data_IF_527058018185
#
_entry.id   IF_527058018185
#
_cell.length_a   1.000
_cell.length_b   1.000
_cell.length_c   1.000
_cell.angle_alpha   90.00
_cell.angle_beta   90.00
_cell.angle_gamma   90.00
#
_symmetry.space_group_name_H-M   'P 1'
#
loop_
_entity.id
_entity.type
_entity.pdbx_description
1 polymer ?
#
# COMPACT_ATOMS: atom_id res chain seq x y z
N UNK A 1 -22.11 -20.74 -1.57
CA UNK A 1 -20.32 -20.03 -1.66
C UNK A 1 -19.60 -19.28 -0.28
N UNK A 2 -20.76 -18.69 0.42
CA UNK A 2 -19.85 -18.33 1.83
C UNK A 2 -19.07 -19.15 2.81
N UNK A 3 -19.53 -20.12 2.88
CA UNK A 3 -18.81 -21.31 3.77
C UNK A 3 -17.68 -21.50 3.03
N UNK A 4 -17.29 -21.74 1.84
CA UNK A 4 -15.78 -21.53 1.22
C UNK A 4 -14.94 -20.40 1.26
N UNK A 5 -15.85 -19.37 0.84
CA UNK A 5 -15.19 -18.53 1.35
C UNK A 5 -14.23 -18.20 2.60
N UNK A 6 -15.49 -18.38 3.91
CA UNK A 6 -14.81 -18.55 5.25
C UNK A 6 -13.51 -19.94 5.52
N UNK A 7 -13.66 -20.62 4.81
CA UNK A 7 -12.75 -21.61 4.81
C UNK A 7 -11.52 -21.71 3.86
N UNK A 8 -11.65 -20.43 2.74
CA UNK A 8 -10.32 -20.16 2.30
C UNK A 8 -9.80 -19.03 2.89
N UNK A 9 -10.20 -18.03 3.87
CA UNK A 9 -10.01 -16.62 4.50
C UNK A 9 -9.13 -17.21 5.61
N UNK A 10 -9.33 -18.45 5.92
CA UNK A 10 -8.13 -19.23 7.22
C UNK A 10 -6.81 -19.62 6.96
N UNK A 11 -6.63 -19.21 5.58
CA UNK A 11 -5.13 -19.83 5.04
C UNK A 11 -4.47 -18.80 4.85
N UNK A 12 -3.27 -18.66 5.60
CA UNK A 12 -2.27 -17.69 5.26
C UNK A 12 -1.64 -17.56 4.35
N UNK A 13 -1.35 -18.78 3.05
CA UNK A 13 -1.19 -19.45 2.14
C UNK A 13 -1.72 -18.18 0.69
N UNK A 14 -0.62 -17.48 1.07
CA UNK A 14 -0.34 -16.20 -0.44
C UNK A 14 -0.22 -17.27 -1.78
N UNK A 15 -0.19 -18.40 -1.99
CA UNK A 15 -0.31 -19.19 -3.05
C UNK A 15 -1.53 -19.67 -3.30
N UNK A 16 -2.99 -19.33 -2.84
CA UNK A 16 -4.07 -19.65 -2.97
C UNK A 16 -4.51 -18.63 -3.31
N UNK A 17 -4.28 -17.29 -3.15
CA UNK A 17 -4.93 -15.78 -3.78
C UNK A 17 -5.98 -16.29 -4.78
N UNK A 18 -5.28 -16.43 -6.01
CA UNK A 18 -5.83 -16.91 -6.91
C UNK A 18 -7.36 -17.71 -7.13
N UNK A 19 -7.20 -18.80 -6.32
CA UNK A 19 -8.66 -19.14 -6.05
C UNK A 19 -9.64 -18.52 -5.58
N UNK A 20 -8.84 -17.54 -4.40
CA UNK A 20 -10.06 -16.97 -3.70
C UNK A 20 -10.41 -16.09 -4.49
N UNK A 21 -9.75 -14.90 -5.15
CA UNK A 21 -10.47 -13.76 -6.25
C UNK A 21 -11.19 -14.58 -7.34
N UNK A 22 -11.09 -15.91 -7.73
CA UNK A 22 -12.17 -16.48 -8.14
C UNK A 22 -13.48 -16.79 -7.98
N UNK A 23 -13.24 -17.17 -6.83
CA UNK A 23 -14.33 -17.65 -5.57
C UNK A 23 -15.23 -16.38 -5.35
N UNK A 24 -14.54 -15.17 -5.14
CA UNK A 24 -15.27 -13.65 -4.80
C UNK A 24 -15.92 -13.47 -5.97
N UNK A 25 -15.08 -13.54 -7.35
CA UNK A 25 -16.16 -12.91 -8.78
C UNK A 25 -16.70 -13.91 -9.02
N UNK A 26 -16.82 -15.26 -8.84
CA UNK A 26 -18.39 -15.70 -9.18
C UNK A 26 -18.93 -15.61 -7.79
N UNK A 27 -19.07 -15.98 -6.77
CA UNK A 27 -20.14 -14.63 -5.84
C UNK A 27 -20.59 -13.29 -6.37
N UNK A 28 -19.61 -12.78 -6.35
CA UNK A 28 -20.20 -11.40 -6.97
C UNK A 28 -21.26 -11.47 -8.43
N UNK A 29 -20.98 -12.42 -9.38
CA UNK A 29 -21.76 -12.52 -10.60
C UNK A 29 -23.19 -13.07 -10.06
N UNK A 30 -23.46 -14.21 -9.12
CA UNK A 30 -24.32 -14.38 -8.89
C UNK A 30 -25.28 -13.37 -7.91
N UNK A 31 -24.28 -12.63 -7.07
CA UNK A 31 -25.33 -11.19 -6.54
C UNK A 31 -26.06 -10.75 -7.57
N UNK A 32 -25.25 -10.14 -8.85
CA UNK A 32 -25.65 -9.20 -9.87
C UNK A 32 -26.36 -9.59 -10.54
N UNK A 33 -26.83 -11.12 -10.93
CA UNK A 33 -28.10 -12.02 -11.38
C UNK A 33 -28.92 -11.91 -10.22
N UNK A 34 -28.56 -12.10 -8.96
CA UNK A 34 -29.73 -11.90 -8.30
C UNK A 34 -30.72 -10.35 -7.93
N UNK A 35 -30.05 -9.37 -7.91
CA UNK A 35 -29.62 -8.44 -7.87
C UNK A 35 -30.99 -7.67 -8.98
N UNK A 36 -30.19 -8.21 -10.27
CA UNK A 36 -31.09 -7.90 -11.63
C UNK A 36 -32.92 -8.98 -11.48
N UNK A 37 -32.74 -10.04 -11.23
CA UNK A 37 -33.73 -11.04 -10.76
C UNK A 37 -35.00 -10.25 -9.93
N UNK A 38 -34.29 -9.29 -8.63
CA UNK A 38 -35.24 -8.92 -8.05
C UNK A 38 -36.04 -7.91 -8.27
N UNK A 39 -35.17 -6.78 -8.91
CA UNK A 39 -35.76 -5.60 -9.59
C UNK A 39 -36.61 -5.76 -10.47
N UNK A 40 -36.32 -7.29 -11.66
CA UNK A 40 -37.62 -7.25 -12.39
C UNK A 40 -38.78 -7.94 -12.03
N UNK A 41 -38.57 -8.67 -10.45
CA UNK A 41 -39.92 -9.27 -10.23
C UNK A 41 -40.47 -8.83 -8.88
N UNK A 42 -40.35 -7.55 -8.84
CA UNK A 42 -40.45 -6.73 -7.24
C UNK A 42 -41.72 -7.20 -6.64
N UNK A 43 -42.53 -7.52 -7.01
CA UNK A 43 -43.84 -8.23 -6.71
C UNK A 43 -44.27 -9.50 -6.49
N UNK A 44 -43.17 -10.18 -7.02
CA UNK A 44 -43.56 -11.81 -6.12
C UNK A 44 -42.43 -11.98 -4.84
N UNK A 45 -41.94 -11.13 -4.68
CA UNK A 45 -41.00 -10.88 -3.33
C UNK A 45 -41.34 -10.12 -2.46
N UNK A 46 -42.44 -9.56 -2.22
CA UNK A 46 -43.01 -8.82 -1.08
C UNK A 46 -43.21 -9.51 0.10
N UNK A 47 -42.98 -10.89 0.37
CA UNK A 47 -43.13 -11.68 1.41
C UNK A 47 -41.62 -12.44 1.51
N UNK A 48 -40.85 -12.42 1.08
CA UNK A 48 -39.54 -13.01 1.42
C UNK A 48 -38.93 -12.89 2.72
N UNK A 49 -39.28 -13.92 3.41
CA UNK A 49 -38.10 -13.41 4.92
C UNK A 49 -36.90 -13.12 4.72
N UNK A 50 -36.50 -12.16 5.81
CA UNK A 50 -35.69 -11.06 5.99
C UNK A 50 -34.40 -11.77 5.94
N UNK A 51 -33.44 -12.16 4.88
CA UNK A 51 -31.85 -12.30 4.77
C UNK A 51 -31.37 -11.24 5.42
N UNK A 52 -30.43 -11.43 6.49
CA UNK A 52 -29.73 -10.09 7.43
C UNK A 52 -28.12 -10.72 6.98
N UNK A 53 -27.58 -9.97 6.19
CA UNK A 53 -26.21 -9.78 5.69
C UNK A 53 -24.85 -9.25 6.92
N UNK A 54 -24.34 -10.26 8.03
CA UNK A 54 -23.74 -9.50 8.74
C UNK A 54 -21.91 -9.69 8.29
N UNK A 55 -21.33 -8.45 8.39
CA UNK A 55 -20.20 -7.94 7.79
C UNK A 55 -19.43 -7.51 9.39
N UNK A 56 -18.22 -7.89 9.17
CA UNK A 56 -16.82 -7.08 10.31
C UNK A 56 -16.29 -5.91 9.56
N UNK A 57 -16.34 -5.09 10.31
CA UNK A 57 -15.29 -3.88 9.74
C UNK A 57 -13.70 -4.23 9.74
N UNK A 58 -13.24 -4.17 8.40
CA UNK A 58 -11.79 -3.87 8.61
C UNK A 58 -11.22 -2.99 8.76
N UNK A 59 -11.27 -2.06 8.47
CA UNK A 59 -11.04 -0.20 8.73
C UNK A 59 -11.09 -0.24 10.67
N UNK A 60 -11.81 -0.50 11.33
CA UNK A 60 -12.19 -0.31 12.69
C UNK A 60 -11.55 -1.60 13.57
N UNK A 61 -10.60 -2.59 13.19
CA UNK A 61 -10.07 -3.23 14.12
C UNK A 61 -8.97 -2.43 14.93
N UNK A 62 -8.85 -2.81 15.87
CA UNK A 62 -7.49 -2.85 16.73
C UNK A 62 -7.07 -4.03 16.63
N UNK A 63 -6.43 -4.56 15.92
CA UNK A 63 -5.01 -5.84 15.56
C UNK A 63 -4.40 -5.52 16.54
N UNK A 64 -5.01 -5.24 18.34
CA UNK A 64 -3.87 -5.19 18.98
C UNK A 64 -3.27 -6.78 19.48
N UNK A 65 -4.39 -7.44 19.49
CA UNK A 65 -4.12 -8.95 19.78
C UNK A 65 -4.22 -10.29 18.93
N UNK A 66 -3.06 -10.01 18.21
CA UNK A 66 -1.78 -10.82 17.77
C UNK A 66 -1.36 -11.00 16.59
N UNK A 67 -2.01 -10.52 14.98
CA UNK A 67 -1.08 -9.85 14.57
C UNK A 67 -1.12 -9.14 13.31
N UNK A 68 -0.05 -8.12 13.45
CA UNK A 68 0.06 -6.78 12.97
C UNK A 68 -1.00 -6.80 11.33
N UNK A 69 -1.94 -5.98 11.09
CA UNK A 69 -3.07 -5.80 9.89
C UNK A 69 -1.76 -5.86 8.57
N UNK A 70 -0.64 -5.05 8.99
CA UNK A 70 0.06 -4.89 8.13
C UNK A 70 1.00 -5.62 7.82
N UNK A 71 1.59 -7.30 8.86
CA UNK A 71 2.27 -8.26 8.59
C UNK A 71 0.91 -9.05 7.67
N UNK A 72 -0.73 -9.10 7.80
CA UNK A 72 -1.41 -10.26 7.19
C UNK A 72 -1.70 -9.54 5.55
N UNK A 73 -1.75 -8.36 5.53
CA UNK A 73 -1.77 -8.00 4.32
C UNK A 73 -0.35 -7.40 3.38
N UNK A 74 0.37 -7.03 3.92
CA UNK A 74 1.60 -7.08 2.86
C UNK A 74 2.59 -7.86 3.30
N UNK A 75 2.79 -9.35 3.64
CA UNK A 75 3.43 -10.95 3.52
C UNK A 75 4.95 -10.59 3.86
N UNK A 76 5.02 -9.80 5.16
CA UNK A 76 6.22 -9.49 5.45
C UNK A 76 6.89 -10.94 6.33
N UNK A 77 7.13 -11.87 6.05
CA UNK A 77 7.79 -13.49 6.18
C UNK A 77 8.68 -13.18 6.37
N UNK A 78 8.75 -13.17 8.47
CA UNK A 78 10.07 -12.93 9.66
C UNK A 78 10.54 -14.43 9.83
N UNK A 79 11.76 -14.93 8.50
CA UNK A 79 12.05 -16.13 8.84
C UNK A 79 12.55 -15.53 10.04
N UNK A 80 12.15 -16.19 11.54
CA UNK A 80 13.36 -16.26 12.38
C UNK A 80 13.73 -17.71 12.96
N UNK A 81 15.00 -18.04 12.47
CA UNK A 81 15.34 -19.34 12.51
C UNK A 81 15.89 -19.77 14.19
N UNK A 82 15.16 -20.71 14.78
CA UNK A 82 15.25 -21.62 16.38
C UNK A 82 16.46 -21.76 16.25
N UNK A 83 17.14 -21.34 17.41
CA UNK A 83 18.03 -22.35 18.41
C UNK A 83 18.38 -21.55 19.81
N UNK A 84 17.93 -22.10 20.70
CA UNK A 84 18.72 -22.37 21.81
C UNK A 84 17.84 -23.13 23.06
N UNK A 85 17.56 -24.30 23.95
CA UNK A 85 16.88 -24.63 24.90
C UNK A 85 17.76 -24.17 25.91
N UNK A 86 16.26 -24.46 27.14
CA UNK A 86 16.79 -24.71 28.51
C UNK A 86 16.25 -23.81 29.44
N UNK A 87 15.68 -24.20 30.15
CA UNK A 87 15.14 -23.77 31.83
C UNK A 87 14.23 -23.56 32.38
N UNK A 88 13.10 -24.87 32.99
CA UNK A 88 11.92 -25.00 34.15
C UNK A 88 11.96 -23.99 34.98
N UNK A 89 10.88 -24.42 36.22
CA UNK A 89 9.85 -23.66 36.41
C UNK A 89 10.14 -22.75 37.53
N UNK A 90 9.63 -21.79 38.21
CA UNK A 90 8.92 -20.98 39.47
C UNK A 90 7.88 -20.85 39.33
N UNK A 91 7.48 -21.59 40.31
CA UNK A 91 6.01 -20.93 40.54
C UNK A 91 5.48 -20.22 41.54
N UNK A 92 5.07 -19.58 40.93
CA UNK A 92 4.70 -18.11 41.81
C UNK A 92 3.28 -17.60 42.05
N UNK A 93 2.59 -18.13 42.69
CA UNK A 93 1.12 -17.37 43.22
C UNK A 93 0.75 -16.35 42.68
N UNK A 94 -0.16 -16.14 42.16
CA UNK A 94 -1.11 -14.41 41.57
C UNK A 94 -2.18 -14.93 41.58
N UNK A 95 -2.52 -14.79 42.87
CA UNK A 95 -4.17 -14.34 43.01
C UNK A 95 -4.57 -12.62 42.29
N UNK A 96 -5.94 -13.38 41.66
CA UNK A 96 -6.99 -12.18 41.83
C UNK A 96 -6.59 -10.80 40.74
N UNK A 97 -6.61 -10.82 40.18
CA UNK A 97 -7.24 -10.00 38.86
C UNK A 97 -8.24 -10.08 37.88
N UNK A 98 -9.42 -10.24 38.45
CA UNK A 98 -10.27 -9.85 37.40
C UNK A 98 -11.00 -8.83 37.29
N UNK A 99 -10.01 -8.12 36.35
CA UNK A 99 -10.71 -6.88 35.54
C UNK A 99 -10.81 -7.32 34.30
N UNK A 100 -11.64 -8.71 34.43
CA UNK A 100 -12.47 -8.70 33.18
C UNK A 100 -13.72 -7.87 32.53
N UNK A 101 -13.46 -7.59 31.50
CA UNK A 101 -14.43 -7.11 30.91
C UNK A 101 -14.41 -5.94 29.25
N UNK A 102 -13.13 -5.79 29.06
CA UNK A 102 -13.84 -4.73 27.38
C UNK A 102 -12.69 -5.20 26.62
N UNK A 103 -13.11 -6.77 26.48
CA UNK A 103 -12.70 -7.35 24.75
C UNK A 103 -13.34 -6.30 24.04
N UNK A 104 -12.01 -5.47 23.19
CA UNK A 104 -12.95 -4.04 22.24
C UNK A 104 -13.75 -4.98 21.22
N UNK A 105 -15.13 -5.41 21.13
CA UNK A 105 -15.49 -6.25 20.19
C UNK A 105 -15.51 -5.07 19.07
N UNK A 106 -14.83 -6.22 18.27
CA UNK A 106 -14.94 -6.12 16.68
C UNK A 106 -16.05 -5.60 16.49
N UNK A 107 -16.00 -3.91 15.73
CA UNK A 107 -17.42 -3.35 15.28
C UNK A 107 -18.19 -4.45 13.74
N UNK A 108 -19.36 -4.57 14.07
CA UNK A 108 -20.25 -5.39 13.15
C UNK A 108 -21.28 -4.68 12.61
N UNK A 109 -21.84 -4.79 11.59
CA UNK A 109 -23.13 -3.97 10.82
C UNK A 109 -23.63 -5.28 9.90
N UNK A 110 -25.20 -5.39 10.53
CA UNK A 110 -26.23 -5.97 9.76
C UNK A 110 -26.99 -5.38 9.19
N UNK A 111 -27.11 -5.60 8.10
CA UNK A 111 -28.06 -5.09 7.11
C UNK A 111 -28.73 -6.99 6.22
N UNK A 112 -30.14 -6.10 5.53
CA UNK A 112 -30.61 -7.13 5.19
C UNK A 112 -30.87 -6.61 3.20
N UNK A 113 -29.84 -5.11 3.19
CA UNK A 113 -29.88 -4.81 2.10
C UNK A 113 -28.87 -5.90 1.59
N UNK A 114 -28.96 -6.03 -0.16
CA UNK A 114 -28.10 -7.06 -0.98
C UNK A 114 -27.16 -6.62 -1.92
N UNK A 115 -27.09 -4.74 -1.85
CA UNK A 115 -26.49 -3.60 -2.22
C UNK A 115 -25.31 -3.70 -1.11
N UNK A 116 -25.59 -3.82 0.53
CA UNK A 116 -24.84 -3.92 1.35
C UNK A 116 -23.83 -5.37 1.32
N UNK A 117 -24.38 -6.07 0.90
CA UNK A 117 -23.80 -7.40 0.55
C UNK A 117 -22.43 -7.42 -0.61
N UNK A 118 -23.05 -6.82 -1.87
CA UNK A 118 -22.50 -6.71 -3.10
C UNK A 118 -21.23 -5.66 -2.56
N UNK A 119 -21.71 -4.68 -1.85
CA UNK A 119 -20.65 -3.68 -1.68
C UNK A 119 -19.35 -4.16 -0.53
N UNK A 120 -19.37 -5.03 0.41
CA UNK A 120 -18.65 -5.41 0.98
C UNK A 120 -17.74 -6.74 0.27
N UNK A 121 -18.55 -7.66 -0.42
CA UNK A 121 -18.22 -8.59 -1.87
C UNK A 121 -16.77 -7.68 -2.18
N UNK A 122 -17.44 -6.86 -3.39
CA UNK A 122 -16.67 -6.37 -3.74
C UNK A 122 -15.04 -5.76 -3.05
N UNK A 123 -15.45 -4.72 -2.78
CA UNK A 123 -14.25 -4.17 -1.43
C UNK A 123 -13.30 -5.95 -0.91
N UNK A 124 -14.06 -6.60 -0.63
CA UNK A 124 -13.46 -7.74 -0.63
C UNK A 124 -12.06 -8.59 -1.94
N UNK A 125 -13.04 -8.42 -2.83
CA UNK A 125 -12.37 -8.81 -4.09
C UNK A 125 -11.29 -7.68 -4.36
N UNK A 126 -11.35 -6.52 -4.10
CA UNK A 126 -10.53 -5.40 -4.08
C UNK A 126 -9.28 -5.63 -3.57
N UNK A 127 -9.52 -5.92 -2.48
CA UNK A 127 -8.59 -6.06 -1.20
C UNK A 127 -7.48 -7.62 -1.54
N UNK A 128 -8.35 -8.71 -2.39
CA UNK A 128 -7.55 -9.15 -2.82
C UNK A 128 -6.40 -9.15 -4.01
N UNK A 129 -7.16 -8.47 -4.87
CA UNK A 129 -5.99 -7.72 -5.79
C UNK A 129 -5.14 -7.78 -5.57
N UNK A 130 -5.46 -6.59 -4.58
CA UNK A 130 -4.09 -5.66 -3.56
C UNK A 130 -3.31 -6.99 -2.73
N UNK A 131 -3.72 -7.96 -2.28
CA UNK A 131 -2.99 -8.87 -1.59
C UNK A 131 -2.04 -9.93 -2.90
N UNK A 132 -2.96 -9.95 -3.70
CA UNK A 132 -2.11 -10.70 -4.98
C UNK A 132 -1.12 -10.16 -5.79
N UNK A 133 -1.33 -8.87 -5.74
CA UNK A 133 0.08 -7.80 -6.48
C UNK A 133 0.96 -7.85 -5.47
N UNK A 134 0.04 -7.51 -3.96
CA UNK A 134 2.09 -7.89 -3.31
C UNK A 134 2.49 -8.91 -2.74
N UNK A 135 1.64 -10.32 -3.34
CA UNK A 135 2.31 -11.31 -3.27
C UNK A 135 3.47 -11.58 -4.41
N UNK A 136 3.14 -11.38 -5.55
CA UNK A 136 3.93 -11.33 -6.43
C UNK A 136 4.91 -10.41 -6.34
N UNK A 137 5.05 -9.34 -5.49
CA UNK A 137 6.49 -8.65 -5.50
C UNK A 137 7.05 -8.48 -4.33
N UNK A 138 6.60 -9.40 -3.23
CA UNK A 138 7.15 -9.04 -2.12
C UNK A 138 8.09 -10.07 -1.93
N UNK A 139 9.12 -10.62 -2.70
CA UNK A 139 10.26 -10.95 -3.20
C UNK A 139 11.13 -10.04 -4.20
N UNK A 140 10.57 -9.09 -4.52
CA UNK A 140 11.47 -8.48 -5.51
C UNK A 140 11.19 -6.61 -4.79
N UNK A 141 10.37 -5.96 -4.07
CA UNK A 141 10.09 -5.18 -3.59
C UNK A 141 11.30 -4.44 -3.18
N UNK A 142 11.76 -4.87 -2.48
CA UNK A 142 12.88 -4.18 -1.69
C UNK A 142 14.00 -4.26 -2.20
N UNK A 143 15.01 -5.87 -3.23
CA UNK A 143 15.90 -5.75 -3.64
C UNK A 143 15.88 -4.26 -4.95
N UNK A 144 14.36 -4.75 -5.82
CA UNK A 144 14.72 -3.60 -7.02
C UNK A 144 14.84 -2.70 -6.23
N UNK A 145 14.86 -1.64 -5.84
CA UNK A 145 14.52 -0.39 -5.34
C UNK A 145 15.82 -0.21 -4.59
N UNK A 146 16.60 -1.24 -3.90
CA UNK A 146 17.65 -0.88 -3.86
C UNK A 146 18.47 -0.92 -5.32
N UNK A 147 18.37 -1.69 -5.90
CA UNK A 147 19.25 -1.99 -7.39
C UNK A 147 19.47 -0.29 -8.02
N UNK A 148 18.29 -0.28 -8.22
CA UNK A 148 18.39 0.86 -8.88
C UNK A 148 18.59 1.96 -8.70
N UNK A 149 18.95 1.99 -7.87
CA UNK A 149 19.89 3.48 -6.71
C UNK A 149 21.33 2.85 -6.76
N UNK A 150 21.65 1.26 -6.76
CA UNK A 150 22.68 1.34 -7.00
C UNK A 150 23.50 1.41 -8.16
N UNK A 151 23.05 1.21 -9.27
CA UNK A 151 23.18 1.74 -10.56
C UNK A 151 23.91 3.16 -10.82
N UNK A 152 23.39 3.97 -9.56
CA UNK A 152 23.70 5.58 -9.90
C UNK A 152 25.43 5.73 -8.75
N UNK A 153 25.46 4.42 -8.20
CA UNK A 153 26.77 4.24 -7.81
C UNK A 153 28.05 3.36 -8.89
N UNK A 154 29.24 4.01 -9.13
CA UNK A 154 29.78 3.56 -9.78
C UNK A 154 31.03 2.18 -9.02
N UNK A 155 30.72 1.27 -10.07
CA UNK A 155 31.20 0.04 -9.55
C UNK A 155 30.40 -1.15 -9.36
N UNK A 156 29.33 -0.82 -8.96
CA UNK A 156 28.54 -1.88 -9.33
C UNK A 156 28.13 -2.86 -10.47
N UNK A 157 28.11 -3.66 -10.44
CA UNK A 157 27.93 -5.02 -11.31
C UNK A 157 26.54 -4.70 -12.02
N UNK A 158 26.09 -4.93 -13.43
CA UNK A 158 25.04 -5.11 -14.00
C UNK A 158 24.40 -6.54 -13.43
N UNK A 159 23.13 -6.88 -13.52
CA UNK A 159 22.79 -8.01 -13.26
C UNK A 159 21.95 -8.78 -14.48
N UNK A 160 22.22 -9.79 -14.09
CA UNK A 160 22.05 -11.24 -15.47
C UNK A 160 20.62 -10.62 -15.84
N UNK A 161 20.28 -10.12 -17.46
CA UNK A 161 19.76 -9.38 -18.37
C UNK A 161 17.69 -10.64 -17.99
N UNK A 162 18.33 -12.17 -17.46
CA UNK A 162 17.35 -13.37 -17.59
C UNK A 162 16.13 -12.73 -16.38
N UNK A 163 16.87 -12.73 -15.58
CA UNK A 163 16.41 -12.49 -13.88
C UNK A 163 15.51 -11.02 -13.72
N UNK A 164 15.90 -9.99 -14.76
CA UNK A 164 15.47 -8.91 -15.24
C UNK A 164 14.40 -8.69 -15.97
N UNK A 165 14.10 -9.78 -17.21
CA UNK A 165 12.85 -9.79 -17.35
C UNK A 165 11.58 -10.47 -16.70
N UNK A 166 12.22 -11.61 -16.10
CA UNK A 166 10.75 -11.93 -15.27
C UNK A 166 10.10 -11.11 -14.56
N UNK A 167 11.04 -10.71 -13.51
CA UNK A 167 10.72 -8.88 -12.24
C UNK A 167 10.46 -8.41 -13.03
N UNK A 168 10.77 -7.76 -14.12
CA UNK A 168 9.71 -6.56 -14.91
C UNK A 168 8.56 -7.39 -15.70
N UNK A 169 8.37 -8.38 -15.73
CA UNK A 169 6.67 -9.14 -16.05
C UNK A 169 5.87 -9.29 -14.67
N UNK A 170 6.75 -9.77 -13.68
CA UNK A 170 5.33 -9.58 -12.55
C UNK A 170 4.95 -8.14 -12.37
N UNK A 171 6.05 -7.17 -12.12
CA UNK A 171 5.64 -5.77 -11.60
C UNK A 171 4.62 -5.59 -12.27
N UNK A 172 4.81 -5.30 -13.99
CA UNK A 172 3.44 -5.10 -14.76
C UNK A 172 2.49 -6.12 -14.36
N UNK A 173 2.57 -7.02 -13.82
CA UNK A 173 0.73 -7.60 -13.31
C UNK A 173 0.57 -7.07 -11.98
N UNK A 174 1.36 -6.97 -11.64
CA UNK A 174 1.29 -6.39 -9.80
C UNK A 174 0.67 -5.01 -10.28
N UNK A 175 1.37 -4.13 -10.95
CA UNK A 175 0.74 -2.89 -11.23
C UNK A 175 -0.61 -2.72 -11.65
N UNK A 176 -1.38 -3.46 -12.53
CA UNK A 176 -2.65 -4.09 -13.65
C UNK A 176 -3.60 -4.35 -12.39
N UNK A 177 -3.19 -5.68 -11.40
CA UNK A 177 -4.26 -5.90 -10.56
C UNK A 177 -4.50 -4.59 -9.57
N UNK A 178 -3.28 -3.86 -9.17
CA UNK A 178 -3.83 -2.85 -8.53
C UNK A 178 -4.94 -2.07 -8.94
N UNK A 179 -4.52 -1.53 -10.42
CA UNK A 179 -5.49 -0.67 -11.20
C UNK A 179 -6.39 -1.16 -11.29
N UNK A 180 -6.97 -2.92 -11.32
CA UNK A 180 -7.94 -3.13 -11.64
C UNK A 180 -8.82 -2.90 -10.34
N UNK A 181 -8.13 -3.23 -8.89
CA UNK A 181 -8.72 -2.83 -7.85
C UNK A 181 -9.10 -1.81 -7.48
N UNK A 182 -8.12 -0.46 -7.60
CA UNK A 182 -9.27 0.80 -7.73
C UNK A 182 -10.18 0.81 -8.65
N UNK A 183 -10.46 0.53 -9.92
CA UNK A 183 -11.77 0.70 -10.54
C UNK A 183 -12.98 -0.96 -9.97
N UNK A 184 -12.26 -1.27 -9.11
CA UNK A 184 -13.89 -1.85 -8.16
C UNK A 184 -14.14 -1.18 -7.14
N UNK A 185 -13.09 0.09 -6.53
CA UNK A 185 -13.71 0.81 -5.32
C UNK A 185 -13.81 2.10 -6.00
N UNK A 186 -13.85 2.48 -7.26
CA UNK A 186 -14.23 3.62 -7.89
C UNK A 186 -16.06 3.31 -8.42
N UNK A 187 -16.19 1.73 -8.90
CA UNK A 187 -17.17 1.29 -9.47
C UNK A 187 -18.00 1.05 -7.77
N UNK A 188 -17.87 0.48 -6.53
CA UNK A 188 -18.51 0.57 -5.39
C UNK A 188 -18.86 2.16 -4.98
N UNK A 189 -17.85 3.28 -5.05
CA UNK A 189 -18.89 4.80 -5.20
C UNK A 189 -19.58 5.25 -6.23
N UNK A 190 -19.55 4.81 -7.21
CA UNK A 190 -20.63 5.25 -8.64
C UNK A 190 -21.36 4.15 -8.45
N UNK A 191 -22.04 3.14 -7.96
CA UNK A 191 -22.74 2.42 -8.41
C UNK A 191 -23.18 1.55 -7.59
N UNK A 192 -22.86 1.16 -6.31
CA UNK A 192 -23.44 0.95 -5.20
C UNK A 192 -23.62 1.78 -4.12
N UNK A 193 -22.92 2.80 -3.74
CA UNK A 193 -22.96 3.66 -2.17
C UNK A 193 -24.43 4.36 -2.78
N UNK A 194 -24.70 4.48 -3.88
CA UNK A 194 -26.01 5.51 -4.29
C UNK A 194 -26.97 4.39 -3.80
N UNK A 195 -27.04 3.10 -3.79
CA UNK A 195 -28.42 2.30 -3.64
C UNK A 195 -28.43 1.99 -1.99
N UNK A 196 -27.32 2.53 -1.48
CA UNK A 196 -27.38 1.93 0.42
C UNK A 196 -27.21 3.47 0.80
N UNK A 197 -27.38 4.72 0.44
CA UNK A 197 -27.32 5.84 1.12
C UNK A 197 -28.36 6.54 2.53
N UNK A 198 -29.56 5.44 2.15
CA UNK A 198 -30.41 5.51 3.50
C UNK A 198 -29.98 4.95 4.41
N UNK A 199 -29.47 3.76 4.20
CA UNK A 199 -28.96 2.82 5.16
C UNK A 199 -27.66 3.03 6.13
N UNK A 200 -28.09 3.24 7.41
CA UNK A 200 -27.11 3.68 8.50
C UNK A 200 -25.82 2.48 8.72
N UNK A 201 -24.80 2.55 8.25
CA UNK A 201 -24.04 1.52 8.52
C UNK A 201 -23.10 1.92 9.93
N UNK A 202 -22.64 1.01 10.37
CA UNK A 202 -22.21 1.17 11.84
C UNK A 202 -20.84 1.03 11.48
N UNK A 203 -20.20 0.83 10.64
CA UNK A 203 -18.82 1.06 10.40
C UNK A 203 -18.21 2.12 8.91
N UNK A 204 -16.86 2.02 8.74
CA UNK A 204 -16.98 3.09 8.01
C UNK A 204 -16.93 2.58 6.65
N UNK A 205 -16.31 0.99 6.35
CA UNK A 205 -15.32 0.58 5.26
C UNK A 205 -16.73 0.91 4.08
N UNK A 206 -17.83 0.99 4.08
CA UNK A 206 -18.75 1.63 2.84
C UNK A 206 -18.81 3.12 2.61
N UNK A 207 -18.03 3.38 3.17
CA UNK A 207 -17.89 5.33 3.49
C UNK A 207 -17.58 5.74 2.11
N UNK A 208 -18.23 6.65 1.36
CA UNK A 208 -17.28 7.70 -0.31
C UNK A 208 -15.62 7.93 0.19
N UNK A 209 -15.53 8.31 1.23
CA UNK A 209 -14.53 9.07 1.29
C UNK A 209 -13.44 7.40 1.84
N UNK A 210 -13.81 6.64 2.73
CA UNK A 210 -12.68 5.46 2.33
C UNK A 210 -12.59 4.56 1.13
N UNK A 211 -13.66 4.60 0.35
CA UNK A 211 -13.39 3.99 -0.81
C UNK A 211 -12.82 4.72 -1.98
N UNK A 212 -12.54 6.04 -1.63
CA UNK A 212 -11.84 6.89 -2.55
C UNK A 212 -10.36 6.78 -1.68
N UNK A 213 -10.09 6.64 -0.42
CA UNK A 213 -8.64 6.82 0.01
C UNK A 213 -8.23 5.39 -0.44
N UNK A 214 -8.99 4.28 -0.53
CA UNK A 214 -8.60 2.97 -0.83
C UNK A 214 -8.48 3.03 -2.37
N UNK A 215 -8.98 3.63 -3.50
CA UNK A 215 -9.11 3.73 -4.44
C UNK A 215 -7.35 4.62 -4.79
N UNK A 216 -7.53 5.59 -4.26
CA UNK A 216 -5.79 5.96 -4.48
C UNK A 216 -4.69 5.69 -3.80
N UNK A 217 -5.18 5.20 -2.82
CA UNK A 217 -3.83 4.55 -2.25
C UNK A 217 -3.47 3.01 -3.61
N UNK A 218 -4.68 2.74 -3.65
CA UNK A 218 -4.15 1.24 -5.00
C UNK A 218 -3.47 1.77 -6.09
N UNK A 219 -4.18 2.92 -7.10
CA UNK A 219 -3.08 3.75 -7.79
C UNK A 219 -1.83 4.36 -7.43
N UNK A 220 -1.89 4.75 -6.29
CA UNK A 220 -0.13 5.29 -5.94
C UNK A 220 0.83 4.02 -5.71
N UNK A 221 0.34 3.29 -5.33
CA UNK A 221 1.24 2.22 -4.98
C UNK A 221 1.20 0.91 -6.70
N UNK A 222 0.22 1.12 -7.77
CA UNK A 222 0.56 0.77 -8.98
C UNK A 222 1.40 1.65 -9.85
N UNK A 223 1.19 3.11 -9.36
CA UNK A 223 2.13 3.94 -10.43
C UNK A 223 3.73 3.73 -9.71
N UNK A 224 4.31 3.42 -8.71
CA UNK A 224 5.30 3.10 -7.80
C UNK A 224 5.82 1.87 -8.79
N UNK A 225 5.03 0.79 -8.53
CA UNK A 225 5.20 -0.44 -9.72
C UNK A 225 5.86 0.19 -11.17
N UNK A 226 5.19 0.90 -11.25
CA UNK A 226 4.73 1.39 -13.26
C UNK A 226 6.29 2.04 -13.67
N UNK A 227 6.88 3.03 -12.48
CA UNK A 227 7.74 4.08 -12.04
C UNK A 227 8.96 2.83 -12.53
N UNK A 228 8.78 1.69 -11.11
CA UNK A 228 10.44 0.75 -11.72
C UNK A 228 9.97 -0.13 -12.44
N UNK A 229 9.09 -0.38 -13.55
CA UNK A 229 8.94 -1.05 -14.65
C UNK A 229 9.78 0.09 -15.72
N UNK A 230 9.30 1.22 -15.89
CA UNK A 230 9.85 2.09 -16.36
C UNK A 230 11.34 2.35 -15.90
N UNK A 231 12.11 2.21 -15.05
CA UNK A 231 13.52 2.42 -14.81
C UNK A 231 14.08 1.55 -15.41
N UNK A 232 14.05 -0.07 -15.41
CA UNK A 232 14.28 -1.31 -15.71
C UNK A 232 14.29 -1.08 -17.47
N UNK A 233 13.11 -1.16 -18.54
CA UNK A 233 12.57 -1.03 -19.49
C UNK A 233 13.66 0.00 -20.39
N UNK A 234 13.44 1.62 -19.67
CA UNK A 234 13.99 2.33 -20.77
C UNK A 234 15.67 2.70 -20.56
N UNK A 235 16.05 1.96 -21.81
CA UNK A 235 17.40 2.21 -22.09
C UNK A 235 18.14 4.02 -22.07
N UNK A 236 16.90 4.52 -22.43
CA UNK A 236 17.01 6.47 -22.32
C UNK A 236 16.72 7.37 -21.11
N UNK A 237 17.33 6.29 -19.68
CA UNK A 237 17.29 7.19 -18.49
C UNK A 237 18.29 8.07 -18.76
N UNK A 238 19.23 8.27 -19.48
CA UNK A 238 20.29 9.75 -19.48
C UNK A 238 19.44 10.58 -20.12
N UNK A 239 18.65 10.28 -20.90
CA UNK A 239 18.23 11.63 -21.90
C UNK A 239 17.13 12.29 -20.99
N UNK A 240 16.63 11.63 -19.87
CA UNK A 240 15.36 12.72 -19.25
C UNK A 240 15.82 12.18 -17.33
N UNK A 241 17.04 12.79 -17.11
CA UNK A 241 17.55 12.25 -15.58
C UNK A 241 16.41 13.11 -14.77
N UNK A 242 15.45 14.00 -14.96
CA UNK A 242 15.01 14.48 -13.84
C UNK A 242 13.48 13.25 -14.04
N UNK A 243 12.92 12.99 -14.80
CA UNK A 243 11.58 12.58 -14.41
C UNK A 243 11.23 11.62 -13.71
N UNK A 244 12.16 10.74 -13.27
CA UNK A 244 12.10 9.41 -11.76
C UNK A 244 11.93 10.37 -11.07
N UNK A 245 12.46 11.61 -10.41
CA UNK A 245 12.64 12.42 -9.81
C UNK A 245 10.92 12.75 -9.50
N UNK A 246 10.55 13.64 -10.77
CA UNK A 246 8.64 14.32 -11.19
C UNK A 246 7.69 13.04 -11.40
N UNK A 247 7.92 12.05 -11.31
CA UNK A 247 7.14 10.71 -11.21
C UNK A 247 6.59 10.36 -9.61
N UNK A 248 8.10 10.40 -9.19
CA UNK A 248 8.33 9.77 -7.93
C UNK A 248 7.31 10.81 -6.74
N UNK A 249 7.77 12.19 -7.18
CA UNK A 249 7.04 13.17 -6.35
C UNK A 249 5.22 13.29 -6.73
N UNK A 250 4.82 13.20 -8.10
CA UNK A 250 3.50 12.88 -8.21
C UNK A 250 2.84 11.40 -7.19
N UNK A 251 3.54 10.50 -7.15
CA UNK A 251 3.18 9.24 -6.24
C UNK A 251 3.20 9.79 -5.13
N UNK A 252 4.11 10.65 -4.57
CA UNK A 252 4.51 11.48 -3.31
C UNK A 252 2.50 11.88 -2.77
N UNK A 253 2.88 12.91 -3.66
CA UNK A 253 1.41 13.54 -3.91
C UNK A 253 -0.07 12.57 -3.31
N UNK A 254 -0.21 11.42 -4.72
CA UNK A 254 -1.55 10.65 -4.33
C UNK A 254 -1.08 9.96 -2.71
N UNK A 255 -0.27 9.66 -2.09
CA UNK A 255 -0.32 8.97 -0.90
C UNK A 255 -0.71 10.31 0.19
N UNK A 256 -0.32 11.64 0.35
CA UNK A 256 -0.72 12.52 0.48
C UNK A 256 -2.06 13.08 0.56
N UNK A 257 -2.54 13.08 -0.81
CA UNK A 257 -4.57 13.01 -0.99
C UNK A 257 -4.74 11.80 -0.59
N UNK A 258 -4.75 10.71 0.05
CA UNK A 258 -5.32 9.43 0.44
C UNK A 258 -4.98 9.95 1.63
N UNK A 259 -3.38 10.02 2.30
CA UNK A 259 -3.93 10.29 3.90
C UNK A 259 -4.36 11.41 4.74
N UNK A 260 -4.59 12.36 3.52
CA UNK A 260 -5.52 13.85 3.90
C UNK A 260 -6.96 13.35 4.08
N UNK A 261 -7.57 12.62 3.03
CA UNK A 261 -8.60 11.80 2.41
C UNK A 261 -9.33 11.39 4.09
N UNK A 262 -8.52 10.04 4.60
CA UNK A 262 -8.30 9.66 5.69
C UNK A 262 -8.68 10.71 6.65
N UNK A 263 -7.93 11.69 7.07
CA UNK A 263 -7.79 12.57 8.41
C UNK A 263 -9.02 13.10 8.23
N UNK A 264 -9.70 13.45 7.29
CA UNK A 264 -10.80 14.09 7.40
C UNK A 264 -11.86 13.10 8.02
N UNK A 265 -12.07 11.40 7.53
CA UNK A 265 -12.78 11.16 8.55
C UNK A 265 -12.45 10.80 10.06
N UNK A 266 -11.48 11.18 10.85
CA UNK A 266 -10.99 11.50 12.04
C UNK A 266 -12.11 12.95 12.87
N UNK A 267 -12.38 13.11 11.93
CA UNK A 267 -12.95 14.53 12.66
C UNK A 267 -14.22 14.06 13.24
N UNK A 268 -14.87 12.47 12.33
CA UNK A 268 -16.13 12.69 12.79
C UNK A 268 -16.78 11.49 13.58
N UNK A 269 -17.41 10.08 13.65
CA UNK A 269 -18.02 9.37 14.35
C UNK A 269 -16.86 7.86 14.48
N UNK A 270 -16.03 8.21 13.61
CA UNK A 270 -14.80 7.33 12.75
C UNK A 270 -13.82 7.54 13.34
N UNK A 271 -13.09 8.25 14.51
CA UNK A 271 -11.92 8.18 14.81
C UNK A 271 -10.86 7.06 14.83
N UNK A 272 -11.62 5.78 14.91
CA UNK A 272 -10.86 4.89 15.06
C UNK A 272 -10.63 3.80 13.78
N UNK A 273 -9.98 4.86 12.66
CA UNK A 273 -9.49 3.64 11.34
C UNK A 273 -8.05 3.64 11.81
N UNK A 274 -7.41 1.91 11.81
CA UNK A 274 -6.71 1.41 11.68
C UNK A 274 -5.02 2.74 12.26
N UNK A 275 -4.61 2.53 12.83
CA UNK A 275 -3.67 3.15 12.66
C UNK A 275 -2.10 2.45 12.04
N UNK A 276 -2.17 1.31 11.33
CA UNK A 276 -1.34 0.61 10.51
C UNK A 276 -1.46 1.13 9.01
N UNK A 277 -2.77 1.58 8.78
CA UNK A 277 -2.57 2.03 7.24
C UNK A 277 -2.38 3.98 7.43
N UNK A 278 -2.86 4.27 8.53
CA UNK A 278 -2.33 5.62 8.90
C UNK A 278 -0.60 5.45 8.28
N UNK A 279 0.27 4.48 9.16
CA UNK A 279 1.23 4.82 9.50
C UNK A 279 2.04 4.29 8.00
N UNK A 280 1.06 3.22 7.20
CA UNK A 280 1.54 2.74 5.84
C UNK A 280 1.71 4.21 4.63
N UNK A 281 0.42 5.19 4.77
CA UNK A 281 0.78 5.88 3.98
C UNK A 281 1.47 7.41 4.52
N UNK A 282 1.52 7.38 5.43
CA UNK A 282 2.49 8.92 5.74
C UNK A 282 4.49 8.12 6.02
N UNK A 283 4.39 6.91 5.79
CA UNK A 283 5.84 6.23 6.10
C UNK A 283 6.29 6.08 4.32
N UNK A 284 5.25 5.37 3.54
CA UNK A 284 4.98 5.14 2.06
C UNK A 284 5.14 6.64 1.56
N UNK A 285 4.52 7.91 2.07
CA UNK A 285 4.94 9.46 1.45
C UNK A 285 6.48 9.53 1.30
N UNK A 286 6.95 9.34 2.50
CA UNK A 286 8.31 9.71 3.43
C UNK A 286 9.18 9.13 2.21
N UNK A 287 9.15 7.49 2.14
CA UNK A 287 10.02 6.92 1.44
C UNK A 287 10.03 6.97 0.19
N UNK A 288 8.83 7.55 -0.71
CA UNK A 288 8.75 8.17 -2.20
C UNK A 288 9.41 9.20 -2.14
N UNK A 289 9.23 10.14 -1.38
CA UNK A 289 9.97 11.63 -1.48
C UNK A 289 11.33 11.22 -0.91
N UNK A 290 11.92 10.60 -0.28
CA UNK A 290 13.48 10.47 -0.04
C UNK A 290 13.77 9.49 -1.48
N UNK A 291 13.66 9.01 -2.18
CA UNK A 291 13.64 8.37 -3.32
C UNK A 291 13.60 8.94 -4.46
N UNK A 292 12.75 10.60 -4.16
CA UNK A 292 12.50 11.44 -5.23
C UNK A 292 13.88 12.59 -5.14
N UNK A 293 14.31 12.72 -3.98
CA UNK A 293 15.31 13.34 -3.36
C UNK A 293 16.22 12.35 -4.01
N UNK A 294 17.19 11.31 -3.55
CA UNK A 294 18.13 10.75 -4.67
C UNK A 294 18.17 10.95 -5.74
N UNK A 295 17.28 10.98 -6.84
CA UNK A 295 17.11 11.30 -8.14
C UNK A 295 17.61 12.41 -8.29
N UNK A 296 17.19 13.58 -7.55
CA UNK A 296 17.37 14.95 -7.66
C UNK A 296 19.25 15.07 -7.46
N UNK A 297 19.26 14.59 -6.16
CA UNK A 297 20.66 14.81 -6.12
C UNK A 297 21.58 14.19 -7.20
N UNK A 298 21.72 13.34 -7.99
CA UNK A 298 22.14 12.26 -8.75
C UNK A 298 22.07 13.58 -9.96
N UNK A 299 20.99 14.16 -10.26
CA UNK A 299 21.02 15.43 -11.39
C UNK A 299 21.91 16.44 -11.31
N UNK A 300 21.99 16.86 -9.82
CA UNK A 300 22.36 18.37 -9.28
C UNK A 300 24.10 17.84 -9.62
N UNK A 301 24.65 16.51 -8.47
CA UNK A 301 25.75 16.16 -8.97
C UNK A 301 26.34 15.83 -10.44
N UNK A 302 25.54 15.36 -11.45
CA UNK A 302 25.58 15.22 -12.62
C UNK A 302 25.98 16.58 -13.56
N UNK A 303 25.34 18.04 -12.94
CA UNK A 303 25.25 18.85 -13.31
C UNK A 303 26.27 20.02 -12.77
N UNK A 304 27.31 19.28 -11.85
CA UNK A 304 28.30 20.13 -11.10
C UNK A 304 27.59 21.07 -10.05
N UNK A 305 26.34 20.79 -9.72
CA UNK A 305 25.67 21.71 -8.60
C UNK A 305 25.97 21.29 -6.90
N UNK A 306 27.49 20.73 -6.80
CA UNK A 306 27.55 19.39 -6.16
C UNK A 306 27.01 19.77 -4.51
N UNK A 307 26.87 21.47 -3.82
CA UNK A 307 25.87 21.73 -2.75
C UNK A 307 24.55 21.28 -2.68
N UNK A 308 23.82 21.49 -3.70
CA UNK A 308 22.40 21.21 -4.02
C UNK A 308 22.56 19.40 -4.12
N UNK A 309 23.47 19.04 -4.58
CA UNK A 309 23.58 17.19 -4.70
C UNK A 309 23.52 16.76 -3.01
N UNK A 310 24.59 17.64 -2.18
CA UNK A 310 24.86 16.72 -0.32
C UNK A 310 23.73 17.23 0.29
N UNK A 311 23.02 18.43 -0.32
CA UNK A 311 21.50 19.04 0.50
C UNK A 311 20.66 18.05 0.28
N UNK A 312 19.97 17.79 -0.69
CA UNK A 312 19.52 16.68 -1.37
C UNK A 312 19.23 15.33 -0.59
N UNK A 313 20.45 14.08 -1.12
CA UNK A 313 20.68 13.41 -0.37
C UNK A 313 21.15 13.24 1.45
N UNK A 314 21.06 14.34 1.52
CA UNK A 314 21.31 14.67 3.01
C UNK A 314 19.48 14.17 3.71
N UNK A 315 18.81 15.49 3.14
CA UNK A 315 17.70 15.25 3.20
C UNK A 315 16.41 13.95 3.41
N UNK A 316 17.36 13.77 2.04
CA UNK A 316 16.78 11.68 1.81
C UNK A 316 17.30 10.64 3.02
N UNK A 317 18.36 10.93 4.03
CA UNK A 317 18.90 10.13 4.79
C UNK A 317 17.99 10.37 5.76
N UNK A 318 17.83 11.69 6.25
CA UNK A 318 17.09 12.13 7.45
C UNK A 318 15.44 11.77 7.06
N UNK A 319 14.96 11.38 6.38
CA UNK A 319 13.58 10.91 6.38
C UNK A 319 13.54 9.79 5.85
N UNK A 320 14.51 9.10 5.61
CA UNK A 320 14.55 7.68 6.09
C UNK A 320 14.60 6.71 7.42
N UNK A 321 15.67 7.75 8.01
CA UNK A 321 15.94 7.81 9.42
C UNK A 321 15.01 7.43 9.81
N UNK A 322 14.20 8.62 9.75
CA UNK A 322 12.72 8.79 10.79
C UNK A 322 11.78 7.62 10.31
N UNK A 323 11.80 7.23 8.87
CA UNK A 323 10.76 6.07 8.87
C UNK A 323 11.08 5.09 9.53
N UNK A 324 12.70 4.53 9.48
CA UNK A 324 13.42 3.86 10.14
C UNK A 324 13.05 3.44 11.55
N UNK A 325 13.22 4.21 12.55
CA UNK A 325 12.62 4.62 13.95
C UNK A 325 11.27 3.89 14.23
N UNK A 326 10.64 4.41 13.09
CA UNK A 326 8.93 3.45 13.18
C UNK A 326 8.99 2.24 12.78
N UNK A 327 9.46 1.24 13.40
CA UNK A 327 9.16 -0.50 13.28
C UNK A 327 8.71 -0.94 13.42
N UNK A 328 7.34 -0.26 13.59
CA UNK A 328 6.19 -0.74 13.29
C UNK A 328 5.17 -0.72 11.77
N UNK A 329 6.60 0.17 10.70
CA UNK A 329 5.96 0.30 9.58
C UNK A 329 6.26 -0.94 8.59
N UNK A 330 5.49 -0.61 7.45
CA UNK A 330 5.97 -2.06 6.74
C UNK A 330 6.97 -1.12 5.48
N UNK A 331 7.08 0.19 5.73
CA UNK A 331 8.00 0.51 5.03
C UNK A 331 9.86 1.11 6.01
N UNK A 332 9.80 0.65 7.00
CA UNK A 332 10.84 0.64 7.64
C UNK A 332 12.02 -0.64 7.40
N UNK A 333 11.71 -1.69 6.80
CA UNK A 333 12.65 -2.62 6.05
C UNK A 333 13.12 -1.91 5.13
N UNK A 334 12.36 -1.40 4.25
CA UNK A 334 12.72 -0.12 3.33
C UNK A 334 13.58 0.73 3.51
N UNK A 335 13.26 1.57 4.24
CA UNK A 335 14.01 2.28 4.44
C UNK A 335 15.26 2.30 5.07
N UNK A 336 15.42 0.74 6.06
CA UNK A 336 16.61 0.45 6.66
C UNK A 336 17.40 0.06 5.32
N UNK A 337 16.89 -0.73 4.47
CA UNK A 337 17.70 -0.80 3.22
C UNK A 337 17.99 -0.05 2.31
N UNK A 338 17.39 0.76 2.09
CA UNK A 338 18.44 2.00 1.47
C UNK A 338 19.35 2.78 2.00
N UNK A 339 18.91 2.61 3.24
CA UNK A 339 19.74 3.31 4.52
C UNK A 339 21.41 2.85 4.54
N UNK A 340 21.55 1.27 4.49
CA UNK A 340 22.30 0.74 4.46
C UNK A 340 22.88 0.08 3.33
N UNK A 341 22.25 0.21 2.16
CA UNK A 341 23.06 0.17 0.76
C UNK A 341 23.12 1.54 -0.03
N UNK A 342 22.42 1.50 -0.83
CA UNK A 342 22.89 2.65 -2.14
C UNK A 342 23.29 4.15 -1.17
N UNK A 343 22.92 4.51 -0.49
CA UNK A 343 22.30 5.83 -0.19
C UNK A 343 23.48 6.34 0.68
N UNK A 344 24.21 5.42 1.85
CA UNK A 344 25.42 6.06 2.31
C UNK A 344 26.77 5.84 1.43
N UNK A 345 27.13 5.00 0.44
CA UNK A 345 28.33 5.30 -0.51
C UNK A 345 27.43 6.80 -1.53
N UNK A 346 26.73 6.77 -2.02
CA UNK A 346 26.25 8.24 -2.80
C UNK A 346 26.34 9.00 -1.61
N UNK A 347 25.95 9.45 -0.56
CA UNK A 347 26.04 10.50 0.44
C UNK A 347 27.60 10.78 0.59
N UNK A 348 28.33 9.74 0.83
CA UNK A 348 30.00 9.95 0.86
C UNK A 348 30.74 10.31 -0.49
N UNK A 349 29.98 10.40 -1.64
CA UNK A 349 30.82 10.46 -2.87
C UNK A 349 30.27 12.02 -3.29
N UNK A 350 29.33 11.97 -3.01
CA UNK A 350 28.69 13.82 -3.07
C UNK A 350 29.48 14.94 -2.52
N UNK A 351 29.25 14.33 -0.83
CA UNK A 351 30.16 15.23 0.19
C UNK A 351 31.47 14.99 -0.20
N UNK A 352 32.33 14.19 -0.62
CA UNK A 352 33.64 13.96 -1.18
C UNK A 352 33.64 15.14 -2.71
N UNK A 353 32.96 15.15 -3.54
CA UNK A 353 32.91 15.57 -4.36
C UNK A 353 32.71 17.24 -4.21
N UNK A 354 31.87 17.78 -3.43
CA UNK A 354 31.88 19.38 -2.74
C UNK A 354 33.28 19.37 -2.06
N UNK A 355 33.07 18.51 -1.12
CA UNK A 355 34.78 19.36 -0.22
C UNK A 355 35.91 18.75 -0.91
N UNK A 356 36.13 18.64 -2.16
CA UNK A 356 37.98 18.66 -3.02
C UNK A 356 37.18 19.24 -4.08
N UNK A 357 36.40 19.35 -4.92
CA UNK A 357 35.91 19.66 -6.27
C UNK A 357 34.87 21.14 -6.43
N UNK A 358 33.68 21.88 -5.43
CA UNK A 358 32.54 22.41 -5.60
C UNK A 358 32.78 23.08 -4.55
N UNK A 359 33.04 23.22 -3.89
CA UNK A 359 33.19 23.91 -2.47
C UNK A 359 31.57 25.05 -2.40
N UNK A 360 30.91 24.22 -2.65
CA UNK A 360 29.66 25.05 -2.57
C UNK A 360 29.14 24.86 -1.22
N UNK A 361 28.22 26.22 -0.85
CA UNK A 361 27.63 25.99 0.65
C UNK A 361 26.50 25.06 -0.36
N UNK A 362 26.03 24.30 1.11
CA UNK A 362 25.11 23.37 1.42
C UNK A 362 23.52 23.99 2.00
N UNK A 363 22.60 24.04 0.58
CA UNK A 363 21.29 24.84 0.96
C UNK A 363 20.59 24.14 2.23
N UNK A 364 20.00 25.21 3.12
CA UNK A 364 19.00 24.62 3.91
C UNK A 364 17.83 23.42 3.50
N UNK A 365 17.58 22.92 4.47
CA UNK A 365 16.14 21.63 4.02
C UNK A 365 15.19 22.62 3.53
N UNK A 366 14.73 23.68 4.09
CA UNK A 366 13.47 24.74 3.57
C UNK A 366 13.99 25.09 1.77
N UNK A 367 15.15 25.40 1.78
CA UNK A 367 15.48 26.30 0.81
C UNK A 367 15.59 25.02 -0.36
N UNK A 368 15.80 23.79 -0.19
CA UNK A 368 15.68 22.39 -1.19
C UNK A 368 14.10 22.34 -1.46
N UNK A 369 13.19 22.35 -0.25
CA UNK A 369 12.08 21.67 -0.71
C UNK A 369 10.89 23.14 -1.13
N UNK A 370 11.86 24.13 -1.38
CA UNK A 370 10.98 25.25 -2.20
C UNK A 370 12.06 25.06 -3.63
N UNK A 371 12.68 23.94 -4.15
CA UNK A 371 13.35 24.14 -5.09
C UNK A 371 12.64 22.95 -5.49
N UNK A 372 11.82 22.02 -4.99
CA UNK A 372 11.29 21.15 -5.30
C UNK A 372 10.16 21.15 -6.67
N UNK A 373 10.41 20.63 -7.93
CA UNK A 373 10.01 20.38 -8.74
C UNK A 373 8.46 19.61 -9.25
N UNK A 374 7.46 20.15 -9.40
CA UNK A 374 6.02 19.69 -9.58
C UNK A 374 6.09 18.35 -9.72
N UNK A 375 5.40 17.48 -9.27
CA UNK A 375 5.08 15.93 -9.45
C UNK A 375 4.37 16.07 -10.84
N UNK A 376 5.00 14.79 -11.85
CA UNK A 376 4.34 14.64 -12.88
C UNK A 376 3.34 13.32 -12.60
N UNK A 377 2.11 12.94 -12.87
CA UNK A 377 1.58 12.13 -12.69
C UNK A 377 1.76 11.09 -13.75
N UNK A 378 1.51 10.26 -13.49
CA UNK A 378 1.67 8.99 -14.36
C UNK A 378 -0.05 8.39 -14.76
N UNK A 379 -0.13 8.21 -16.00
CA UNK A 379 -1.75 7.84 -16.65
C UNK A 379 -2.32 6.70 -16.17
N UNK A 380 -1.41 6.47 -14.97
CA UNK A 380 -2.49 5.13 -14.45
C UNK A 380 -3.91 5.18 -13.91
N UNK A 381 -5.12 5.44 -14.80
CA UNK A 381 -6.19 5.39 -14.68
C UNK A 381 -6.60 4.14 -13.96
N UNK A 382 -7.79 3.72 -13.16
CA UNK A 382 -8.41 2.87 -12.68
C UNK A 382 -8.85 2.02 -14.08
N UNK A 383 -8.97 0.79 -13.86
CA UNK A 383 -9.61 -0.39 -14.97
C UNK A 383 -10.65 -0.35 -14.60
N UNK A 384 -11.55 0.32 -14.97
CA UNK A 384 -13.29 0.37 -14.97
C UNK A 384 -13.92 -1.38 -14.85
N UNK A 385 -14.10 -1.34 -13.80
CA UNK A 385 -14.26 -2.96 -13.09
C UNK A 385 -16.26 -3.00 -13.88
N UNK A 386 -16.36 -4.41 -14.90
CA UNK A 386 -17.08 -4.65 -15.68
C UNK A 386 -17.47 -6.11 -14.78
N UNK A 387 -18.95 -5.91 -14.13
CA UNK A 387 -19.84 -7.39 -13.26
C UNK A 387 -19.54 -8.33 -15.03
N UNK A 388 -19.06 -9.55 -14.36
CA UNK A 388 -19.19 -10.45 -15.59
C UNK A 388 -20.98 -11.27 -15.67
N UNK A 389 -21.83 -10.60 -16.52
CA UNK A 389 -22.99 -11.02 -16.68
C UNK A 389 -22.76 -12.71 -16.96
#
# INVERSE_FOLDING_TARGET
MRERLKQQSKTDDLSRIGAVIAAVQAYISELHWYISYLESNRDLFKSVPNIEFIWKSSMVSRLQDKVNFSRTLFGSRSGTTGDSDGGNPAQGSSMGSRLLGSGTKQRRTQSSSIYVELGFTLQALAVAKCMSAYSRVATLDTEIECETINIMTPGVKDIAEEEGEKGIDALKRASVELREAAGVFEFVIEHVLPQIKHIRLNVPDLMPEVQHMLQMLSLADSDRLSVRVWLRSDKNQRKTPNMPANLLLGIQERYANAYSSLRMLQGGEFRNVSTDIQSYMRDGQQVILAQAMVYLAQVHSDNQKYGNAVGFIRDARELLIEVKKRNQSVHAKTAEMLLNGPLEPLYSLYRRNNDTIGFEAIPSSDDLRSRLPSGRTLFSKALAYVPSG
#
